data_IF_177005543471
#
_entry.id   IF_177005543471
#
_cell.length_a   1.000
_cell.length_b   1.000
_cell.length_c   1.000
_cell.angle_alpha   90.00
_cell.angle_beta   90.00
_cell.angle_gamma   90.00
#
_symmetry.space_group_name_H-M   'P 1'
#
loop_
_entity.id
_entity.type
_entity.pdbx_description
1 polymer ?
#
# COMPACT_ATOMS: atom_id res chain seq x y z
N UNK A 1 3.45 16.72 15.28
CA UNK A 1 2.84 17.12 13.99
C UNK A 1 3.61 17.46 13.01
N UNK A 2 5.11 17.58 13.39
CA UNK A 2 6.38 16.74 12.51
C UNK A 2 6.53 15.86 11.87
N UNK A 3 6.30 14.48 12.97
CA UNK A 3 6.97 13.64 12.28
C UNK A 3 6.18 12.90 11.99
N UNK A 4 4.79 13.24 12.10
CA UNK A 4 3.20 12.52 11.16
C UNK A 4 3.40 12.99 9.75
N UNK A 5 3.79 14.41 9.08
CA UNK A 5 4.50 14.73 7.53
C UNK A 5 5.13 14.30 7.22
N UNK A 6 6.68 14.25 8.19
CA UNK A 6 7.25 13.36 7.89
C UNK A 6 7.29 11.95 7.44
N UNK A 7 6.28 11.59 7.96
CA UNK A 7 6.07 10.01 7.55
C UNK A 7 5.53 9.52 5.93
N UNK A 8 4.36 10.94 6.46
CA UNK A 8 3.52 10.83 5.08
C UNK A 8 4.24 11.34 3.81
N UNK A 9 5.26 12.03 4.14
CA UNK A 9 6.32 12.81 2.85
C UNK A 9 7.09 11.48 2.37
N UNK A 10 7.52 10.50 3.15
CA UNK A 10 8.06 9.36 2.76
C UNK A 10 7.66 8.25 2.20
N UNK A 11 6.49 7.98 2.89
CA UNK A 11 5.35 6.88 2.16
C UNK A 11 5.29 7.56 0.81
N UNK A 12 4.58 8.91 0.27
CA UNK A 12 4.17 9.42 -0.70
C UNK A 12 5.79 9.03 -1.80
N UNK A 13 6.79 9.09 -1.68
CA UNK A 13 8.00 8.70 -2.26
C UNK A 13 8.06 7.76 -2.70
N UNK A 14 8.15 6.77 -1.81
CA UNK A 14 7.64 5.52 -2.03
C UNK A 14 7.06 5.36 -2.85
N UNK A 15 5.47 5.20 -2.29
CA UNK A 15 4.57 5.07 -3.24
C UNK A 15 4.81 5.37 -5.03
N UNK A 16 4.98 6.22 -5.28
CA UNK A 16 5.48 7.33 -6.31
C UNK A 16 6.80 6.56 -6.84
N UNK A 17 7.95 5.95 -6.42
CA UNK A 17 8.81 5.72 -6.86
C UNK A 17 8.20 4.01 -8.52
N UNK A 18 7.04 3.37 -7.71
CA UNK A 18 7.24 2.09 -8.72
C UNK A 18 6.63 2.95 -10.03
N UNK A 19 5.92 3.85 -10.29
CA UNK A 19 5.11 4.60 -11.52
C UNK A 19 5.95 4.96 -11.91
N UNK A 20 7.37 5.95 -11.12
CA UNK A 20 8.16 6.67 -11.81
C UNK A 20 9.26 6.18 -12.76
N UNK A 21 9.81 4.76 -12.08
CA UNK A 21 11.26 4.14 -12.21
C UNK A 21 10.71 3.30 -13.23
N UNK A 22 9.46 2.54 -13.26
CA UNK A 22 8.84 1.62 -14.50
C UNK A 22 7.77 1.65 -14.81
N UNK A 23 7.10 2.68 -15.40
CA UNK A 23 5.62 3.15 -15.73
C UNK A 23 5.04 1.83 -16.08
N UNK A 24 5.50 1.25 -17.43
CA UNK A 24 5.26 0.27 -18.24
C UNK A 24 4.92 -0.92 -17.61
N UNK A 25 6.10 -1.47 -16.26
CA UNK A 25 5.72 -2.83 -15.91
C UNK A 25 4.50 -2.22 -14.71
N UNK A 26 4.78 -1.19 -14.08
CA UNK A 26 3.37 -0.60 -12.88
C UNK A 26 2.33 -0.67 -13.85
N UNK A 27 2.00 0.05 -14.81
CA UNK A 27 0.38 -0.75 -15.47
C UNK A 27 0.04 -1.56 -15.79
N UNK A 28 1.14 -3.11 -16.21
CA UNK A 28 0.64 -4.18 -16.52
C UNK A 28 0.31 -5.08 -15.03
N UNK A 29 1.32 -4.68 -13.83
CA UNK A 29 1.03 -4.81 -12.68
C UNK A 29 -0.58 -4.50 -12.37
N UNK A 30 -0.95 -3.37 -12.75
CA UNK A 30 -2.26 -2.53 -12.16
C UNK A 30 -3.62 -3.50 -13.09
N UNK A 31 -3.22 -3.87 -13.90
CA UNK A 31 -3.90 -4.13 -15.36
C UNK A 31 -4.38 -6.13 -14.62
N UNK A 32 -3.09 -6.48 -14.41
CA UNK A 32 -3.47 -7.71 -13.94
C UNK A 32 -4.29 -8.09 -12.79
N UNK A 33 -4.13 -7.08 -11.59
CA UNK A 33 -4.21 -6.60 -10.44
C UNK A 33 -6.07 -6.69 -10.22
N UNK A 34 -6.29 -5.28 -11.44
CA UNK A 34 -8.06 -5.42 -11.85
C UNK A 34 -8.64 -6.36 -12.39
N UNK A 35 -8.06 -7.16 -13.06
CA UNK A 35 -8.44 -8.70 -13.63
C UNK A 35 -8.98 -9.48 -12.55
N UNK A 36 -8.33 -9.58 -11.62
CA UNK A 36 -8.40 -10.42 -10.37
C UNK A 36 -10.01 -10.80 -9.79
N UNK A 37 -10.47 -11.51 -9.52
CA UNK A 37 -11.77 -11.19 -8.54
C UNK A 37 -11.62 -10.56 -7.52
N UNK A 38 -12.89 -9.49 -7.36
CA UNK A 38 -13.49 -8.61 -6.57
C UNK A 38 -13.06 -9.03 -5.04
N UNK A 39 -13.58 -10.54 -4.97
CA UNK A 39 -13.04 -11.01 -3.56
C UNK A 39 -11.74 -11.21 -3.34
N UNK A 40 -10.97 -11.68 -4.10
CA UNK A 40 -9.16 -11.61 -3.77
C UNK A 40 -9.09 -10.05 -3.42
N UNK A 41 -8.92 -9.23 -3.88
CA UNK A 41 -8.72 -7.74 -3.65
C UNK A 41 -9.29 -7.71 -2.29
N UNK A 42 -10.55 -7.95 -1.96
CA UNK A 42 -11.35 -7.65 -0.79
C UNK A 42 -10.20 -8.48 0.51
N UNK A 43 -10.33 -9.87 -0.02
CA UNK A 43 -9.39 -10.50 0.92
C UNK A 43 -7.87 -10.41 1.92
N UNK A 44 -7.41 -9.26 0.66
CA UNK A 44 -5.97 -8.58 0.55
C UNK A 44 -5.89 -7.66 1.70
N UNK A 45 -7.49 -6.21 1.34
CA UNK A 45 -7.65 -5.14 1.71
C UNK A 45 -7.51 -5.62 3.22
N UNK A 46 -9.03 -6.69 3.60
CA UNK A 46 -8.82 -6.87 5.12
C UNK A 46 -8.04 -7.71 5.75
N UNK A 47 -6.78 -8.53 5.00
CA UNK A 47 -5.38 -8.93 5.52
C UNK A 47 -4.66 -7.77 5.99
N UNK A 48 -4.88 -6.75 4.98
CA UNK A 48 -3.33 -5.20 5.22
C UNK A 48 -4.32 -4.64 6.14
N UNK A 49 -5.54 -4.52 6.78
CA UNK A 49 -6.36 -3.60 7.51
C UNK A 49 -5.83 -4.57 8.98
N UNK A 50 -6.25 -5.60 9.26
CA UNK A 50 -6.26 -6.62 9.77
C UNK A 50 -4.48 -6.29 10.64
N UNK A 51 -3.66 -6.78 10.09
CA UNK A 51 -1.94 -6.72 10.40
C UNK A 51 -1.75 -5.63 10.59
N UNK A 52 -2.08 -4.51 9.59
CA UNK A 52 -1.80 -2.91 10.04
C UNK A 52 -2.45 -2.90 11.77
N UNK A 53 -3.27 -2.67 11.69
CA UNK A 53 -4.09 -2.53 12.99
C UNK A 53 -3.60 -3.29 14.02
N UNK A 54 -3.31 -4.72 14.03
CA UNK A 54 -2.68 -5.21 14.86
C UNK A 54 -0.89 -5.08 15.29
N UNK A 55 -0.18 -4.28 14.37
CA UNK A 55 1.35 -3.66 14.25
C UNK A 55 1.13 -2.57 14.90
N UNK A 56 -0.23 -1.80 14.90
CA UNK A 56 -0.30 -0.49 15.67
C UNK A 56 -0.64 -0.46 16.74
N UNK A 57 -1.38 -1.41 17.18
CA UNK A 57 -1.40 -1.97 18.65
C UNK A 57 -0.70 -2.24 19.28
N UNK A 58 0.34 -3.09 18.57
CA UNK A 58 1.58 -3.59 19.00
C UNK A 58 2.06 -2.78 19.72
N UNK A 59 2.78 -1.41 18.82
CA UNK A 59 3.84 -0.74 18.39
C UNK A 59 3.48 0.59 19.80
N UNK A 60 1.69 0.72 19.97
CA UNK A 60 1.71 1.47 21.09
C UNK A 60 1.21 0.95 22.56
N UNK A 61 1.15 -0.45 22.06
CA UNK A 61 1.59 -0.88 23.83
C UNK A 61 2.60 -1.16 24.06
#
# INVERSE_FOLDING_TARGET
MSTFLQLCALWLVLEGLGPALMPKKWQQLMAELSQQNPRIIRQIGLVMLVLGGLLAWLVKH
#
